data_IF_294556568470
#
_entry.id   IF_294556568470
#
_cell.length_a   1.000
_cell.length_b   1.000
_cell.length_c   1.000
_cell.angle_alpha   90.00
_cell.angle_beta   90.00
_cell.angle_gamma   90.00
#
_symmetry.space_group_name_H-M   'P 1'
#
loop_
_entity.id
_entity.type
_entity.pdbx_description
1 polymer ?
#
# COMPACT_ATOMS: atom_id res chain seq x y z
N UNK A 1 -44.89 17.65 -7.73
CA UNK A 1 -43.88 17.39 -8.36
C UNK A 1 -42.51 17.91 -7.71
N UNK A 2 -41.86 16.80 -7.26
CA UNK A 2 -40.90 16.73 -6.80
C UNK A 2 -39.73 17.67 -7.25
N UNK A 3 -39.04 18.95 -6.92
CA UNK A 3 -38.43 19.72 -7.52
C UNK A 3 -36.58 18.60 -7.90
N UNK A 4 -36.06 18.27 -9.05
CA UNK A 4 -35.23 17.49 -9.06
C UNK A 4 -33.98 18.66 -8.22
N UNK A 5 -33.47 19.49 -8.01
CA UNK A 5 -32.80 20.38 -7.16
C UNK A 5 -32.63 19.66 -5.56
N UNK A 6 -34.36 19.36 -5.02
CA UNK A 6 -34.24 18.64 -4.15
C UNK A 6 -33.73 17.71 -3.92
N UNK A 7 -33.91 16.39 -4.62
CA UNK A 7 -33.98 15.21 -5.07
C UNK A 7 -32.50 15.07 -5.10
N UNK A 8 -31.36 15.77 -5.81
CA UNK A 8 -30.47 16.14 -5.71
C UNK A 8 -29.29 16.66 -4.34
N UNK A 9 -30.08 17.53 -4.12
CA UNK A 9 -29.38 17.86 -2.44
C UNK A 9 -29.86 16.91 -1.40
N UNK A 10 -30.78 16.36 -1.66
CA UNK A 10 -31.07 14.63 -0.42
C UNK A 10 -29.98 13.77 -1.05
N UNK A 11 -29.87 13.99 -2.43
CA UNK A 11 -28.75 12.31 -2.70
C UNK A 11 -27.44 12.82 -2.02
N UNK A 12 -26.82 14.20 -2.30
CA UNK A 12 -25.64 14.21 -1.58
C UNK A 12 -25.67 14.51 -0.16
N UNK A 13 -26.26 14.80 0.55
CA UNK A 13 -26.70 14.79 2.00
C UNK A 13 -26.82 13.41 2.35
N UNK A 14 -27.74 12.38 1.71
CA UNK A 14 -27.47 10.78 2.04
C UNK A 14 -25.88 10.33 1.22
N UNK A 15 -24.99 10.43 0.68
CA UNK A 15 -23.99 10.54 0.18
C UNK A 15 -22.74 10.23 1.34
N UNK A 16 -22.70 12.11 1.94
CA UNK A 16 -21.88 12.46 2.78
C UNK A 16 -22.44 11.68 4.18
N UNK A 17 -23.52 11.22 4.51
CA UNK A 17 -24.10 10.87 5.49
C UNK A 17 -24.15 9.16 5.85
N UNK A 18 -23.21 8.39 4.47
CA UNK A 18 -23.60 7.41 3.68
C UNK A 18 -24.82 6.43 4.59
N UNK A 19 -25.72 7.05 4.07
CA UNK A 19 -27.20 6.42 4.28
C UNK A 19 -27.81 5.67 3.11
N UNK A 20 -27.33 4.61 2.81
CA UNK A 20 -27.62 3.62 1.65
C UNK A 20 -28.99 3.86 1.49
N UNK A 21 -29.58 3.25 2.42
CA UNK A 21 -31.33 3.01 2.03
C UNK A 21 -31.82 4.42 1.72
N UNK A 22 -31.64 5.95 2.37
CA UNK A 22 -31.80 7.04 1.09
C UNK A 22 -31.26 7.11 -0.20
N UNK A 23 -30.11 6.67 -0.21
CA UNK A 23 -29.20 6.49 -1.44
C UNK A 23 -30.08 6.06 -2.94
N UNK A 24 -30.37 4.51 -2.37
CA UNK A 24 -31.34 4.12 -2.96
C UNK A 24 -32.52 4.50 -3.17
N UNK A 25 -33.06 5.10 -2.90
CA UNK A 25 -34.71 5.19 -3.11
C UNK A 25 -34.91 6.68 -4.02
N UNK A 26 -33.47 7.55 -3.76
CA UNK A 26 -33.34 8.78 -4.57
C UNK A 26 -32.89 8.41 -5.53
N UNK A 27 -32.05 6.89 -5.87
CA UNK A 27 -31.61 6.44 -7.57
C UNK A 27 -32.39 5.95 -7.93
N UNK A 28 -34.13 5.50 -7.54
CA UNK A 28 -34.93 5.24 -8.26
C UNK A 28 -35.80 6.47 -7.99
N UNK A 29 -35.38 7.49 -7.93
CA UNK A 29 -36.83 8.58 -8.10
C UNK A 29 -35.98 9.34 -9.31
N UNK A 30 -34.96 9.19 -8.91
CA UNK A 30 -34.00 9.84 -10.87
C UNK A 30 -34.27 8.58 -11.70
N UNK A 31 -33.90 7.56 -11.79
CA UNK A 31 -34.30 6.59 -12.86
C UNK A 31 -35.70 6.85 -13.32
N UNK A 32 -36.37 6.90 -12.89
CA UNK A 32 -38.25 7.41 -12.92
C UNK A 32 -38.30 8.66 -13.90
N UNK A 33 -37.44 9.59 -13.36
CA UNK A 33 -37.45 11.18 -13.89
C UNK A 33 -36.83 11.18 -15.22
N UNK A 34 -35.69 10.37 -15.30
CA UNK A 34 -34.69 10.04 -16.42
C UNK A 34 -35.85 9.75 -17.74
N UNK A 35 -36.64 8.79 -17.42
CA UNK A 35 -37.64 8.30 -18.45
C UNK A 35 -38.22 8.96 -19.10
N UNK A 36 -38.73 9.65 -18.57
CA UNK A 36 -39.44 11.39 -19.59
C UNK A 36 -38.90 12.54 -19.59
N UNK A 37 -37.37 13.01 -19.07
CA UNK A 37 -36.99 14.43 -19.03
C UNK A 37 -35.84 13.29 -19.43
N UNK A 38 -35.00 13.86 -20.61
CA UNK A 38 -33.52 13.94 -21.17
C UNK A 38 -32.50 14.88 -20.11
N UNK A 39 -32.69 15.82 -19.54
CA UNK A 39 -31.90 16.73 -18.58
C UNK A 39 -31.99 16.10 -17.45
N UNK A 40 -32.39 15.03 -17.18
CA UNK A 40 -32.37 13.80 -15.78
C UNK A 40 -31.27 13.14 -16.22
N UNK A 41 -31.01 12.47 -17.73
CA UNK A 41 -29.90 11.40 -18.05
C UNK A 41 -28.64 11.33 -17.40
N UNK A 42 -28.19 12.64 -17.22
CA UNK A 42 -26.98 12.77 -16.94
C UNK A 42 -26.87 12.87 -15.05
N UNK A 43 -27.67 13.14 -14.35
CA UNK A 43 -27.73 13.35 -13.05
C UNK A 43 -28.03 11.90 -12.60
N UNK A 44 -29.01 11.02 -13.31
CA UNK A 44 -29.21 9.63 -12.84
C UNK A 44 -27.94 8.66 -13.07
N UNK A 45 -27.20 9.08 -14.23
CA UNK A 45 -25.87 8.30 -14.68
C UNK A 45 -24.98 8.75 -13.45
N UNK A 46 -24.65 10.18 -13.13
CA UNK A 46 -23.90 10.60 -12.43
C UNK A 46 -23.79 9.80 -11.00
N UNK A 47 -25.27 10.10 -10.61
CA UNK A 47 -25.17 9.28 -8.88
C UNK A 47 -25.51 7.63 -9.10
N UNK A 48 -25.67 7.49 -9.51
CA UNK A 48 -25.55 5.37 -9.99
C UNK A 48 -23.82 5.51 -9.99
N UNK A 49 -22.79 6.64 -10.38
CA UNK A 49 -21.92 6.14 -10.63
C UNK A 49 -20.90 6.11 -8.99
N UNK A 50 -22.06 6.95 -8.65
CA UNK A 50 -20.89 7.92 -6.52
C UNK A 50 -21.83 6.90 -5.91
N UNK A 51 -22.91 6.59 -5.87
CA UNK A 51 -23.50 5.61 -5.26
C UNK A 51 -22.78 3.93 -5.45
N UNK A 52 -22.54 3.77 -6.57
CA UNK A 52 -21.41 2.53 -6.03
C UNK A 52 -20.55 2.57 -6.12
N UNK A 53 -19.33 3.34 -6.37
CA UNK A 53 -18.05 3.84 -5.71
C UNK A 53 -18.62 4.37 -4.09
N UNK A 54 -19.50 4.77 -3.67
CA UNK A 54 -18.98 5.17 -1.74
C UNK A 54 -19.74 3.31 -1.43
N UNK A 55 -20.24 3.21 -2.34
CA UNK A 55 -21.35 2.08 -1.00
C UNK A 55 -21.02 0.72 -1.91
N UNK A 56 -19.10 0.66 -2.43
CA UNK A 56 -18.96 -0.68 -3.15
C UNK A 56 -19.49 -1.74 -2.53
N UNK A 57 -19.85 -2.86 -2.61
CA UNK A 57 -20.41 -4.38 -2.21
C UNK A 57 -21.55 -4.24 -1.48
N UNK A 58 -22.28 -2.94 -1.09
CA UNK A 58 -23.54 -3.06 -0.39
C UNK A 58 -24.67 -3.29 -1.74
N UNK A 59 -24.60 -3.02 -2.89
CA UNK A 59 -25.61 -3.57 -4.32
C UNK A 59 -25.68 -4.92 -4.14
N UNK A 60 -26.44 -5.53 -4.56
CA UNK A 60 -26.44 -6.78 -5.09
C UNK A 60 -25.72 -7.02 -6.37
N UNK A 61 -25.50 -8.08 -7.24
CA UNK A 61 -24.83 -8.13 -8.37
C UNK A 61 -26.41 -7.68 -9.55
N UNK A 62 -27.34 -8.33 -9.24
CA UNK A 62 -28.50 -8.28 -10.02
C UNK A 62 -28.79 -6.48 -10.27
N UNK A 63 -28.60 -5.81 -9.25
CA UNK A 63 -28.92 -4.51 -8.82
C UNK A 63 -27.70 -3.89 -10.00
N UNK A 64 -26.91 -3.99 -9.91
CA UNK A 64 -25.63 -3.25 -10.44
C UNK A 64 -25.52 -4.05 -12.05
N UNK A 65 -25.84 -5.35 -12.07
CA UNK A 65 -26.62 -5.69 -13.78
C UNK A 65 -27.50 -4.46 -14.29
N UNK A 66 -28.91 -4.55 -13.73
CA UNK A 66 -29.60 -3.17 -14.12
C UNK A 66 -29.75 -1.87 -13.76
N UNK A 67 -28.51 -1.48 -13.14
CA UNK A 67 -28.04 -0.05 -12.85
C UNK A 67 -27.14 -0.07 -14.49
N UNK A 68 -26.61 -0.65 -14.76
CA UNK A 68 -25.48 -0.71 -16.35
C UNK A 68 -26.76 -0.55 -16.84
N UNK A 69 -27.47 -1.98 -17.45
CA UNK A 69 -28.56 -1.51 -18.42
C UNK A 69 -29.42 -0.71 -18.66
N UNK A 70 -29.88 0.23 -17.46
CA UNK A 70 -30.75 1.22 -17.17
C UNK A 70 -29.90 2.75 -17.72
N UNK A 71 -28.47 2.59 -17.77
CA UNK A 71 -28.25 3.80 -18.36
C UNK A 71 -27.44 3.87 -19.06
N UNK A 72 -27.36 2.37 -19.87
CA UNK A 72 -26.61 2.15 -21.62
C UNK A 72 -27.96 2.26 -22.32
N UNK A 73 -29.55 1.88 -21.84
CA UNK A 73 -30.63 2.61 -22.43
C UNK A 73 -30.57 3.82 -23.07
N UNK A 74 -30.24 4.84 -21.68
CA UNK A 74 -29.69 5.85 -21.91
C UNK A 74 -28.96 6.27 -22.93
N UNK A 75 -28.43 5.90 -23.14
CA UNK A 75 -26.74 5.69 -23.99
C UNK A 75 -27.62 5.63 -25.43
N UNK A 76 -28.10 4.69 -25.60
CA UNK A 76 -28.34 4.29 -26.69
C UNK A 76 -29.29 4.94 -27.26
N UNK A 77 -30.03 5.75 -26.51
CA UNK A 77 -30.85 6.97 -26.97
C UNK A 77 -31.02 8.08 -27.08
N UNK A 78 -29.36 8.60 -26.45
CA UNK A 78 -28.96 9.78 -27.16
C UNK A 78 -27.48 9.31 -27.38
N UNK A 79 -27.28 9.04 -28.80
CA UNK A 79 -25.52 8.62 -28.60
C UNK A 79 -24.85 9.86 -29.05
N UNK A 80 -25.31 10.98 -28.91
CA UNK A 80 -24.64 11.73 -29.29
C UNK A 80 -24.24 12.78 -28.07
N UNK A 81 -24.86 12.20 -26.92
CA UNK A 81 -24.51 12.64 -25.63
C UNK A 81 -23.12 12.58 -25.00
N UNK A 82 -22.10 13.15 -25.26
CA UNK A 82 -20.95 13.37 -24.94
C UNK A 82 -20.70 12.81 -23.24
N UNK A 83 -21.47 13.55 -22.59
CA UNK A 83 -21.18 13.97 -21.24
C UNK A 83 -22.25 12.57 -20.62
N UNK A 84 -23.09 11.85 -20.95
CA UNK A 84 -23.74 10.85 -20.65
C UNK A 84 -23.09 9.67 -21.00
N UNK A 85 -22.53 9.36 -22.19
CA UNK A 85 -21.47 8.19 -22.64
C UNK A 85 -20.31 8.25 -21.49
N UNK A 86 -19.33 9.65 -21.37
CA UNK A 86 -18.34 9.71 -20.12
C UNK A 86 -19.00 8.76 -19.16
N UNK A 87 -20.14 9.50 -18.48
CA UNK A 87 -20.63 9.04 -17.19
C UNK A 87 -20.97 7.88 -17.53
N UNK A 88 -21.82 6.79 -18.22
CA UNK A 88 -21.66 5.54 -18.44
C UNK A 88 -20.19 4.68 -18.66
N UNK A 89 -19.08 5.19 -19.14
CA UNK A 89 -17.84 4.69 -18.94
C UNK A 89 -17.61 4.57 -17.33
N UNK A 90 -17.72 5.58 -16.37
CA UNK A 90 -17.74 5.87 -15.14
C UNK A 90 -18.40 4.83 -14.52
N UNK A 91 -19.61 4.59 -14.63
CA UNK A 91 -20.57 3.57 -14.26
C UNK A 91 -20.21 2.00 -14.84
N UNK A 92 -19.74 2.19 -15.56
CA UNK A 92 -18.99 0.55 -15.81
C UNK A 92 -17.94 0.76 -14.90
N UNK A 93 -16.79 1.96 -14.98
CA UNK A 93 -15.42 1.02 -14.04
C UNK A 93 -16.20 1.08 -12.22
N UNK A 94 -16.91 1.83 -11.64
CA UNK A 94 -17.57 1.71 -10.67
C UNK A 94 -18.36 0.46 -10.05
N UNK A 95 -18.81 -0.13 -11.39
CA UNK A 95 -19.65 -1.35 -11.40
C UNK A 95 -18.82 -2.72 -11.17
N UNK A 96 -17.45 -2.42 -12.11
CA UNK A 96 -16.17 -3.35 -12.08
C UNK A 96 -16.00 -3.59 -10.62
N UNK A 97 -15.66 -2.58 -9.97
CA UNK A 97 -15.26 -2.45 -8.35
C UNK A 97 -15.91 -2.91 -7.44
N UNK A 98 -17.33 -2.40 -7.09
CA UNK A 98 -18.27 -3.06 -6.25
C UNK A 98 -18.40 -4.47 -6.89
N UNK A 99 -18.03 -5.16 -8.04
CA UNK A 99 -17.81 -6.62 -8.22
C UNK A 99 -17.24 -7.46 -7.76
N UNK A 100 -15.73 -5.99 -8.12
CA UNK A 100 -14.43 -6.92 -7.24
C UNK A 100 -14.66 -7.22 -5.81
N UNK A 101 -15.19 -6.35 -4.93
CA UNK A 101 -15.92 -6.29 -3.52
C UNK A 101 -16.31 -7.61 -3.38
N UNK A 102 -17.16 -8.16 -4.25
CA UNK A 102 -18.17 -9.13 -3.90
C UNK A 102 -17.45 -10.48 -4.65
N UNK A 103 -16.41 -10.36 -5.16
CA UNK A 103 -15.66 -11.71 -5.46
C UNK A 103 -16.69 -12.00 -6.80
N UNK A 104 -16.83 -11.23 -7.58
CA UNK A 104 -17.70 -12.29 -8.71
C UNK A 104 -17.18 -11.65 -10.03
N UNK A 105 -16.35 -12.46 -10.49
CA UNK A 105 -15.01 -12.45 -11.29
C UNK A 105 -15.76 -12.41 -13.11
N UNK A 106 -16.57 -13.27 -12.92
CA UNK A 106 -17.08 -13.20 -14.13
C UNK A 106 -17.80 -11.77 -14.74
N UNK A 107 -18.78 -11.67 -13.55
CA UNK A 107 -19.34 -10.27 -13.86
C UNK A 107 -18.30 -8.88 -14.20
N UNK A 108 -17.07 -9.31 -13.33
CA UNK A 108 -16.39 -8.14 -13.80
C UNK A 108 -15.89 -8.54 -15.13
N UNK A 109 -15.33 -9.46 -15.94
CA UNK A 109 -15.33 -9.54 -17.57
C UNK A 109 -16.34 -8.97 -18.08
N UNK A 110 -17.88 -9.55 -18.00
CA UNK A 110 -18.44 -9.09 -18.89
C UNK A 110 -18.26 -7.65 -18.69
N UNK A 111 -18.50 -6.17 -17.33
CA UNK A 111 -18.08 -5.06 -17.19
C UNK A 111 -17.28 -4.67 -18.09
N UNK A 112 -16.05 -5.51 -18.30
CA UNK A 112 -15.01 -4.94 -18.73
C UNK A 112 -15.21 -4.99 -20.37
N UNK A 113 -15.92 -5.70 -20.80
CA UNK A 113 -15.86 -6.15 -22.03
C UNK A 113 -16.90 -5.08 -22.79
N UNK A 114 -18.05 -4.82 -21.74
CA UNK A 114 -18.75 -3.40 -22.43
C UNK A 114 -17.42 -2.24 -22.16
N UNK A 115 -17.30 -1.88 -21.27
CA UNK A 115 -16.26 -0.97 -21.25
C UNK A 115 -15.02 -0.99 -22.81
N UNK A 116 -14.45 -2.00 -23.28
CA UNK A 116 -13.85 -2.38 -24.50
C UNK A 116 -14.89 -1.84 -25.65
N UNK A 117 -15.96 -2.05 -25.75
CA UNK A 117 -17.05 -2.05 -26.35
C UNK A 117 -16.99 -0.43 -27.14
N UNK A 118 -17.49 0.03 -25.42
CA UNK A 118 -18.05 1.49 -25.67
C UNK A 118 -16.32 1.91 -25.74
N UNK A 119 -15.56 1.98 -25.07
CA UNK A 119 -13.76 2.73 -25.61
C UNK A 119 -13.68 2.70 -27.60
N UNK A 120 -14.21 1.26 -28.09
CA UNK A 120 -13.78 0.97 -29.90
C UNK A 120 -15.05 1.76 -30.27
N UNK A 121 -15.94 2.19 -29.58
CA UNK A 121 -17.23 3.23 -29.97
C UNK A 121 -16.48 4.35 -30.19
N UNK A 122 -16.14 5.53 -29.38
CA UNK A 122 -15.39 6.21 -29.07
C UNK A 122 -13.76 6.31 -29.12
N UNK A 123 -13.05 6.23 -30.23
CA UNK A 123 -11.94 6.08 -30.30
C UNK A 123 -11.55 6.80 -29.42
N UNK A 124 -12.11 8.65 -30.02
CA UNK A 124 -11.50 9.55 -29.71
C UNK A 124 -11.60 10.45 -28.38
N UNK A 125 -12.14 9.81 -27.39
CA UNK A 125 -12.73 10.06 -26.24
C UNK A 125 -11.96 9.95 -25.32
N UNK A 126 -11.05 10.24 -25.19
CA UNK A 126 -9.73 10.14 -23.65
C UNK A 126 -10.21 10.21 -22.56
N UNK A 127 -11.47 10.05 -22.03
CA UNK A 127 -12.11 10.14 -21.04
C UNK A 127 -12.43 8.96 -20.93
N UNK A 128 -13.25 7.88 -21.96
CA UNK A 128 -13.96 6.83 -21.87
C UNK A 128 -12.47 5.86 -21.77
N UNK A 129 -11.68 6.01 -22.17
CA UNK A 129 -10.27 5.36 -22.42
C UNK A 129 -9.08 5.57 -20.83
N UNK A 130 -9.19 6.49 -20.26
CA UNK A 130 -8.35 7.01 -18.48
C UNK A 130 -9.62 5.98 -17.81
N UNK A 131 -10.77 5.67 -18.15
CA UNK A 131 -11.56 4.81 -17.25
C UNK A 131 -11.98 3.60 -17.36
N UNK A 132 -11.27 2.92 -18.84
CA UNK A 132 -11.19 1.66 -19.25
C UNK A 132 -9.87 1.55 -18.86
N UNK A 133 -8.26 2.24 -18.88
CA UNK A 133 -6.99 2.35 -18.10
C UNK A 133 -7.54 1.70 -16.74
N UNK A 134 -8.38 2.71 -15.75
CA UNK A 134 -8.60 2.51 -14.00
C UNK A 134 -9.31 1.21 -14.21
N UNK A 135 -9.93 1.01 -14.81
CA UNK A 135 -10.83 -0.70 -14.90
C UNK A 135 -10.25 -1.69 -14.93
N UNK A 136 -8.96 -1.52 -16.04
CA UNK A 136 -8.26 -2.33 -16.61
C UNK A 136 -6.59 -2.29 -15.61
N UNK A 137 -6.64 -1.88 -14.82
CA UNK A 137 -5.70 -2.10 -13.33
C UNK A 137 -6.17 -2.59 -11.91
N UNK A 138 -7.60 -1.77 -11.48
CA UNK A 138 -8.34 -2.64 -10.42
C UNK A 138 -8.87 -4.01 -10.61
N UNK A 139 -9.10 -4.44 -12.28
CA UNK A 139 -9.57 -5.98 -12.27
C UNK A 139 -8.25 -6.61 -12.39
N UNK A 140 -6.62 -6.19 -13.02
CA UNK A 140 -5.55 -6.84 -12.64
C UNK A 140 -5.25 -7.31 -11.17
N UNK A 141 -4.99 -6.01 -10.49
CA UNK A 141 -5.20 -6.25 -8.81
C UNK A 141 -5.90 -7.52 -8.40
N UNK A 142 -7.20 -7.31 -8.90
CA UNK A 142 -8.24 -8.85 -8.29
C UNK A 142 -7.66 -9.82 -8.83
N UNK A 143 -6.95 -10.25 -10.38
CA UNK A 143 -6.62 -10.95 -10.75
C UNK A 143 -5.12 -11.40 -9.45
N UNK A 144 -4.28 -10.65 -9.38
CA UNK A 144 -3.16 -11.08 -8.23
C UNK A 144 -3.35 -11.28 -7.33
N UNK A 145 -4.46 -10.59 -6.38
CA UNK A 145 -4.88 -10.92 -4.92
C UNK A 145 -5.69 -12.41 -5.24
N UNK A 146 -6.06 -13.35 -6.22
CA UNK A 146 -6.61 -14.27 -6.39
C UNK A 146 -5.62 -14.98 -6.58
N UNK A 147 -4.21 -15.15 -7.05
CA UNK A 147 -3.45 -15.81 -7.65
C UNK A 147 -3.72 -16.17 -9.38
N UNK A 148 -4.25 -15.85 -9.70
CA UNK A 148 -4.87 -15.36 -11.55
C UNK A 148 -3.81 -15.06 -12.44
N UNK A 149 -2.71 -15.64 -12.05
CA UNK A 149 -1.91 -14.67 -12.94
C UNK A 149 -1.60 -14.48 -14.75
N UNK A 150 -2.50 -15.46 -14.43
CA UNK A 150 -2.21 -15.90 -16.32
C UNK A 150 -3.38 -14.56 -16.76
N UNK A 151 -4.74 -14.30 -16.06
CA UNK A 151 -5.60 -13.53 -16.32
C UNK A 151 -5.37 -12.07 -15.93
N UNK A 152 -4.34 -11.91 -15.32
CA UNK A 152 -3.35 -10.81 -15.14
C UNK A 152 -2.65 -10.14 -16.26
N UNK A 153 -1.58 -11.40 -16.42
CA UNK A 153 -1.17 -11.20 -17.78
C UNK A 153 -1.57 -10.59 -18.94
N UNK A 154 -2.51 -11.47 -19.28
CA UNK A 154 -3.92 -11.28 -20.78
C UNK A 154 -4.06 -9.87 -20.53
N UNK A 155 -4.83 -9.21 -19.41
CA UNK A 155 -5.36 -7.95 -18.88
C UNK A 155 -3.96 -7.10 -19.19
N UNK A 156 -2.72 -7.00 -19.03
CA UNK A 156 -1.82 -6.40 -18.65
C UNK A 156 -1.28 -6.15 -20.17
N UNK A 157 -0.99 -7.20 -20.89
CA UNK A 157 -1.45 -7.61 -22.33
C UNK A 157 -1.94 -6.47 -23.19
N UNK A 158 -3.46 -6.66 -23.14
CA UNK A 158 -4.19 -5.42 -23.84
C UNK A 158 -3.84 -4.04 -23.14
N UNK A 159 -3.47 -4.00 -22.12
CA UNK A 159 -3.48 -2.37 -21.56
C UNK A 159 -2.15 -1.93 -22.22
N UNK A 160 -1.22 -2.73 -22.34
CA UNK A 160 0.04 -2.24 -23.40
C UNK A 160 -0.65 -1.29 -24.32
N UNK A 161 -1.41 -2.19 -24.91
CA UNK A 161 -2.20 -1.53 -26.40
C UNK A 161 -2.93 -0.13 -26.64
N UNK A 162 -3.52 -0.16 -25.21
CA UNK A 162 -4.28 0.81 -24.86
C UNK A 162 -3.03 2.33 -24.45
N UNK A 163 -1.86 1.97 -24.15
CA UNK A 163 -1.05 3.12 -23.32
C UNK A 163 -0.22 3.32 -24.79
N UNK A 164 -0.13 2.23 -25.80
CA UNK A 164 0.30 2.28 -27.35
C UNK A 164 -0.51 3.71 -28.14
N UNK A 165 -1.65 3.28 -27.94
CA UNK A 165 -2.92 4.29 -28.64
C UNK A 165 -2.89 5.49 -28.12
N UNK A 166 -2.49 5.92 -26.74
CA UNK A 166 -1.97 7.15 -26.27
C UNK A 166 -1.07 7.18 -25.53
N UNK A 167 0.13 7.73 -26.00
CA UNK A 167 1.44 7.81 -26.02
C UNK A 167 2.19 9.27 -25.16
N UNK A 168 0.52 10.00 -25.25
CA UNK A 168 0.87 11.29 -24.60
C UNK A 168 -0.10 11.44 -23.27
N UNK A 169 -0.73 10.48 -22.80
CA UNK A 169 -1.76 10.58 -21.87
C UNK A 169 -0.57 9.93 -20.36
N UNK A 170 -1.13 10.77 -19.58
CA UNK A 170 -0.18 10.93 -18.32
C UNK A 170 -0.64 9.18 -17.17
N UNK A 171 -2.22 9.72 -17.68
CA UNK A 171 -2.76 8.61 -16.08
C UNK A 171 -2.66 7.36 -16.75
N UNK A 172 -3.14 7.02 -18.16
CA UNK A 172 -2.99 5.76 -19.17
C UNK A 172 -1.40 4.97 -18.65
N UNK A 173 -0.52 5.63 -18.72
CA UNK A 173 0.50 5.30 -18.62
C UNK A 173 1.26 4.80 -17.07
N UNK A 174 0.36 6.05 -15.90
CA UNK A 174 0.75 5.90 -14.37
C UNK A 174 -0.27 4.41 -14.39
N UNK A 175 -1.01 4.28 -14.88
CA UNK A 175 -1.96 2.98 -14.94
C UNK A 175 -1.38 1.74 -15.00
N UNK A 176 -0.70 1.76 -16.08
CA UNK A 176 -0.16 0.57 -16.69
C UNK A 176 0.73 0.35 -15.82
N UNK A 177 2.07 1.59 -15.64
CA UNK A 177 3.11 1.07 -14.68
C UNK A 177 2.93 0.58 -13.69
N UNK A 178 1.49 0.70 -12.77
CA UNK A 178 1.00 0.03 -11.61
C UNK A 178 0.71 -1.25 -12.12
N UNK A 179 0.30 -1.82 -13.26
CA UNK A 179 -0.34 -3.03 -13.46
C UNK A 179 1.26 -3.97 -13.78
N UNK A 180 2.41 -3.26 -14.65
CA UNK A 180 3.30 -3.87 -14.61
C UNK A 180 3.89 -3.97 -13.01
N UNK A 181 3.78 -2.98 -12.65
CA UNK A 181 4.53 -3.65 -10.63
C UNK A 181 4.05 -4.83 -9.93
N UNK A 182 2.36 -5.04 -10.11
CA UNK A 182 1.68 -6.31 -10.14
C UNK A 182 2.01 -7.66 -10.81
N UNK A 183 2.72 -7.07 -11.65
CA UNK A 183 2.81 -8.37 -12.37
C UNK A 183 4.37 -8.92 -12.03
N UNK A 184 5.26 -7.79 -11.81
CA UNK A 184 6.70 -7.80 -10.95
C UNK A 184 6.26 -8.67 -9.37
N UNK A 185 5.48 -8.07 -8.82
CA UNK A 185 4.84 -8.92 -7.72
C UNK A 185 4.82 -10.63 -7.46
N UNK A 186 3.63 -10.84 -8.66
CA UNK A 186 3.20 -12.27 -8.97
C UNK A 186 4.30 -13.04 -9.27
N UNK A 187 5.81 -12.49 -10.16
CA UNK A 187 6.52 -13.15 -10.71
C UNK A 187 7.28 -14.25 -9.72
N UNK A 188 8.15 -15.24 -10.03
CA UNK A 188 8.78 -16.15 -9.32
C UNK A 188 9.71 -15.89 -9.34
N UNK A 189 10.32 -15.76 -7.83
CA UNK A 189 11.44 -15.32 -6.81
C UNK A 189 12.83 -15.46 -8.03
N UNK A 190 12.52 -16.52 -8.98
CA UNK A 190 14.10 -16.93 -9.42
C UNK A 190 14.15 -15.91 -10.89
N UNK A 191 12.69 -15.39 -11.43
CA UNK A 191 12.76 -15.25 -12.92
C UNK A 191 12.78 -13.43 -13.47
N UNK A 192 14.26 -13.60 -12.48
CA UNK A 192 15.29 -12.21 -12.82
C UNK A 192 15.10 -11.26 -14.44
N UNK A 193 15.20 -12.68 -15.55
CA UNK A 193 15.13 -12.08 -16.36
C UNK A 193 14.23 -11.10 -16.92
N UNK A 194 12.46 -11.79 -16.61
CA UNK A 194 10.93 -11.65 -16.71
C UNK A 194 11.39 -10.27 -15.84
N UNK A 195 11.37 -10.16 -14.29
CA UNK A 195 11.46 -8.93 -13.50
C UNK A 195 12.49 -7.74 -14.31
N UNK A 196 13.73 -8.01 -15.06
CA UNK A 196 13.90 -6.67 -15.48
C UNK A 196 13.62 -6.61 -16.75
N UNK A 197 12.69 -7.19 -17.97
CA UNK A 197 12.01 -6.42 -19.02
C UNK A 197 11.11 -5.82 -18.54
N UNK A 198 10.34 -6.32 -17.21
CA UNK A 198 9.83 -5.36 -16.66
C UNK A 198 9.83 -3.96 -16.54
N UNK A 199 10.94 -4.36 -15.59
CA UNK A 199 11.99 -2.87 -14.99
C UNK A 199 12.13 -1.76 -16.03
N UNK A 200 12.42 -2.37 -17.24
CA UNK A 200 13.15 -1.56 -18.53
C UNK A 200 11.66 -1.13 -19.03
N UNK A 201 10.42 -1.72 -19.30
CA UNK A 201 9.39 -1.19 -19.70
C UNK A 201 9.10 -0.13 -18.85
N UNK A 202 9.11 -0.02 -17.27
CA UNK A 202 8.52 0.27 -16.43
C UNK A 202 9.35 1.59 -16.34
N UNK A 203 10.57 1.67 -16.50
CA UNK A 203 11.52 2.78 -16.95
C UNK A 203 11.29 3.73 -18.15
N UNK A 204 11.44 3.29 -19.29
CA UNK A 204 10.96 3.64 -20.99
C UNK A 204 9.54 4.31 -20.43
N UNK A 205 8.17 3.69 -20.23
CA UNK A 205 7.17 4.80 -19.61
C UNK A 205 7.23 6.11 -18.57
N UNK A 206 8.54 5.53 -17.47
CA UNK A 206 8.72 6.98 -16.47
C UNK A 206 9.26 8.13 -17.08
N UNK A 207 10.58 7.59 -18.20
CA UNK A 207 11.57 8.71 -18.67
C UNK A 207 10.63 9.48 -19.73
N UNK A 208 9.90 8.53 -20.25
CA UNK A 208 8.94 9.56 -21.48
C UNK A 208 8.38 10.63 -20.89
N UNK A 209 7.56 10.43 -19.43
CA UNK A 209 7.09 11.53 -18.64
C UNK A 209 7.60 12.04 -17.57
N UNK A 210 9.17 12.66 -17.50
CA UNK A 210 9.95 12.61 -16.11
C UNK A 210 9.46 13.75 -15.30
N UNK A 211 8.23 14.86 -15.67
CA UNK A 211 7.71 15.88 -14.94
C UNK A 211 6.42 15.24 -14.24
N UNK A 212 6.04 13.95 -14.34
CA UNK A 212 4.84 12.91 -14.29
C UNK A 212 5.72 12.58 -12.67
N UNK A 213 5.28 13.16 -11.71
CA UNK A 213 5.75 12.37 -9.80
C UNK A 213 5.47 11.30 -9.91
N UNK A 214 4.45 10.68 -10.38
CA UNK A 214 3.54 9.73 -10.29
C UNK A 214 4.47 8.78 -10.47
N UNK A 215 4.25 8.44 -12.21
CA UNK A 215 5.15 7.47 -12.73
C UNK A 215 6.71 7.34 -12.39
N UNK A 216 7.87 8.77 -11.90
CA UNK A 216 8.21 8.32 -11.57
C UNK A 216 8.41 7.85 -10.15
N UNK A 217 7.89 8.00 -9.11
CA UNK A 217 7.61 7.02 -7.45
C UNK A 217 7.08 5.75 -7.79
N UNK A 218 6.22 5.39 -8.63
CA UNK A 218 5.96 4.09 -9.71
C UNK A 218 7.65 3.31 -9.86
N UNK A 219 8.03 4.06 -10.63
CA UNK A 219 9.37 3.56 -10.98
C UNK A 219 10.22 2.81 -9.70
N UNK A 220 10.59 3.95 -8.61
CA UNK A 220 10.92 3.27 -7.56
C UNK A 220 10.64 2.44 -6.69
N UNK A 221 8.96 2.35 -6.73
CA UNK A 221 8.40 1.28 -5.93
C UNK A 221 8.52 -0.36 -6.86
N UNK A 222 8.68 -0.17 -8.18
CA UNK A 222 9.02 -1.37 -8.80
C UNK A 222 10.47 -1.96 -8.46
N UNK A 223 11.21 -1.00 -8.44
CA UNK A 223 12.33 -1.71 -8.12
C UNK A 223 12.87 -2.17 -6.61
N UNK A 224 12.09 -1.24 -5.71
CA UNK A 224 11.94 -2.00 -4.15
C UNK A 224 10.93 -3.61 -4.46
N UNK A 225 9.57 -3.65 -5.13
CA UNK A 225 9.06 -4.70 -5.54
C UNK A 225 9.75 -5.73 -5.98
N UNK A 226 10.98 -5.42 -6.81
CA UNK A 226 11.73 -6.30 -7.33
C UNK A 226 12.83 -7.06 -6.47
N UNK A 227 13.20 -6.03 -5.28
CA UNK A 227 13.86 -6.58 -4.49
C UNK A 227 13.70 -7.53 -3.68
N UNK A 228 12.38 -7.59 -3.18
CA UNK A 228 11.05 -8.54 -2.82
C UNK A 228 11.20 -9.70 -3.07
N UNK A 229 11.79 -10.38 -4.36
CA UNK A 229 11.50 -10.96 -5.57
C UNK A 229 13.34 -11.71 -4.89
N UNK A 230 14.43 -10.84 -5.16
CA UNK A 230 15.55 -11.36 -5.68
C UNK A 230 16.06 -11.97 -4.47
N UNK A 231 15.98 -12.93 -3.68
CA UNK A 231 16.24 -13.22 -2.24
C UNK A 231 17.95 -14.17 -2.69
N UNK A 232 17.58 -14.59 -3.92
CA UNK A 232 19.01 -15.49 -4.38
C UNK A 232 19.74 -15.09 -5.21
N UNK A 233 19.86 -13.57 -5.54
CA UNK A 233 20.53 -12.98 -6.24
C UNK A 233 20.71 -11.77 -5.40
N UNK A 234 21.86 -11.30 -5.09
CA UNK A 234 22.28 -10.21 -4.31
C UNK A 234 22.81 -9.27 -5.24
N UNK A 235 23.62 -9.20 -6.25
CA UNK A 235 23.76 -8.08 -7.06
C UNK A 235 22.95 -7.46 -7.95
N UNK A 236 21.76 -8.33 -8.06
CA UNK A 236 20.24 -7.42 -8.44
C UNK A 236 20.13 -6.84 -7.53
N UNK A 237 19.96 -7.20 -6.63
CA UNK A 237 19.05 -6.42 -5.20
C UNK A 237 19.96 -4.93 -5.37
N UNK A 238 21.41 -5.14 -4.96
CA UNK A 238 22.02 -3.90 -4.85
C UNK A 238 21.79 -3.18 -6.50
N UNK A 239 22.08 -3.70 -7.57
CA UNK A 239 21.74 -2.78 -8.73
C UNK A 239 20.56 -1.65 -8.80
N UNK A 240 19.24 -2.59 -8.06
CA UNK A 240 17.93 -2.09 -8.27
C UNK A 240 17.80 -1.20 -6.95
N UNK A 241 18.59 -1.31 -5.95
CA UNK A 241 18.57 -0.17 -5.05
C UNK A 241 19.70 1.42 -4.92
N UNK A 242 21.09 1.00 -6.16
CA UNK A 242 21.70 1.91 -6.50
C UNK A 242 20.83 2.43 -7.85
N UNK A 243 20.21 2.26 -8.69
CA UNK A 243 19.10 2.62 -9.28
C UNK A 243 18.12 3.68 -8.91
N UNK A 244 17.41 3.14 -7.57
CA UNK A 244 16.20 3.99 -6.83
C UNK A 244 17.02 4.75 -6.11
N UNK A 245 18.15 5.42 -5.55
CA UNK A 245 18.81 6.02 -4.95
C UNK A 245 19.39 7.35 -6.26
N UNK A 246 20.25 6.99 -7.76
CA UNK A 246 19.39 7.66 -8.22
C UNK A 246 18.46 8.42 -8.75
N UNK A 247 17.49 7.46 -8.38
CA UNK A 247 15.74 8.77 -9.03
C UNK A 247 15.52 9.56 -7.82
N UNK A 248 15.84 8.72 -6.69
CA UNK A 248 15.08 9.32 -5.24
C UNK A 248 15.97 10.68 -5.06
N UNK A 249 17.64 10.82 -4.90
CA UNK A 249 18.94 11.30 -4.40
C UNK A 249 18.25 13.01 -4.44
N UNK A 250 17.79 13.19 -5.60
CA UNK A 250 17.71 15.21 -6.07
C UNK A 250 16.45 15.10 -6.03
N UNK A 251 15.65 14.46 -5.76
CA UNK A 251 14.00 14.66 -5.46
C UNK A 251 14.24 15.15 -3.97
N UNK A 252 12.94 15.93 -3.37
CA UNK A 252 12.45 17.13 -1.99
C UNK A 252 11.37 16.39 -1.00
N UNK A 253 10.52 15.15 -2.92
CA UNK A 253 9.24 14.58 -2.15
C UNK A 253 9.96 14.05 -0.77
N UNK A 254 9.13 13.56 0.68
CA UNK A 254 9.56 12.86 1.58
C UNK A 254 8.52 11.26 0.94
N UNK A 255 7.90 11.27 0.00
CA UNK A 255 7.34 9.78 -0.71
C UNK A 255 8.93 9.03 -1.53
N UNK A 256 9.30 9.85 -2.11
CA UNK A 256 10.58 9.21 -2.39
C UNK A 256 11.80 8.90 -1.65
N UNK A 257 11.80 9.85 -0.28
CA UNK A 257 12.53 9.06 0.76
C UNK A 257 11.93 8.09 1.27
N UNK A 258 10.92 8.01 1.32
CA UNK A 258 10.28 6.68 1.90
C UNK A 258 10.64 5.67 1.21
N UNK A 259 10.03 5.74 -0.32
CA UNK A 259 9.97 4.17 -0.20
C UNK A 259 11.92 3.86 -1.11
N UNK A 260 12.83 4.97 -1.19
CA UNK A 260 14.07 4.88 -0.60
C UNK A 260 14.51 3.95 0.65
N UNK A 261 13.92 4.51 1.70
CA UNK A 261 14.04 4.02 3.09
C UNK A 261 13.79 2.49 2.75
N UNK A 262 12.67 2.18 2.89
CA UNK A 262 12.23 0.96 2.10
C UNK A 262 12.78 0.23 1.41
N UNK A 263 13.24 0.73 0.68
CA UNK A 263 14.62 -0.11 -0.31
C UNK A 263 15.79 -0.61 0.58
N UNK A 264 16.45 0.51 1.33
CA UNK A 264 17.59 0.40 2.20
C UNK A 264 17.33 -0.80 3.09
N UNK A 265 15.77 -0.94 3.61
CA UNK A 265 15.62 -1.94 4.52
C UNK A 265 15.47 -3.45 4.36
N UNK A 266 14.97 -3.57 3.04
CA UNK A 266 14.84 -4.69 1.99
C UNK A 266 16.11 -4.94 1.89
N UNK A 267 17.15 -4.37 1.43
CA UNK A 267 18.57 -4.50 1.54
C UNK A 267 19.29 -4.81 2.50
N UNK A 268 19.14 -4.15 3.59
CA UNK A 268 19.24 -5.19 5.29
C UNK A 268 18.91 -6.08 5.56
N UNK A 269 17.69 -6.59 4.97
CA UNK A 269 17.04 -8.02 4.86
C UNK A 269 17.80 -8.88 4.61
N UNK A 270 17.84 -9.22 2.70
CA UNK A 270 18.06 -9.66 1.66
C UNK A 270 19.62 -9.89 2.05
N UNK A 271 20.59 -8.80 2.13
CA UNK A 271 21.82 -8.87 2.05
C UNK A 271 22.65 -9.06 3.11
N UNK A 272 22.21 -8.80 4.05
CA UNK A 272 22.98 -8.72 5.50
C UNK A 272 23.14 -10.31 5.95
N UNK A 273 22.75 -11.29 6.20
CA UNK A 273 22.57 -12.92 6.67
C UNK A 273 23.85 -13.36 5.83
N UNK A 274 24.43 -12.59 4.84
CA UNK A 274 25.40 -13.25 3.88
C UNK A 274 26.50 -12.83 4.75
N UNK A 275 27.74 -13.90 4.95
CA UNK A 275 28.81 -13.75 6.10
C UNK A 275 29.45 -12.59 5.98
N UNK A 276 29.74 -11.65 4.48
CA UNK A 276 30.63 -11.48 4.03
C UNK A 276 30.34 -9.71 4.25
N UNK A 277 29.16 -9.13 4.40
CA UNK A 277 28.43 -8.21 4.56
C UNK A 277 28.14 -7.17 5.56
N UNK A 278 29.31 -7.47 6.61
CA UNK A 278 28.88 -6.63 7.67
C UNK A 278 28.98 -5.01 8.10
N UNK A 279 29.97 -4.68 6.59
CA UNK A 279 30.58 -3.29 6.48
C UNK A 279 29.36 -2.59 5.56
N UNK A 280 28.65 -3.67 4.60
CA UNK A 280 27.28 -3.29 3.76
C UNK A 280 26.20 -3.08 4.95
N UNK A 281 25.96 -3.90 5.50
CA UNK A 281 24.68 -4.17 6.47
C UNK A 281 24.69 -1.95 7.14
N UNK A 282 26.03 -2.05 8.06
CA UNK A 282 26.12 -1.08 8.41
C UNK A 282 25.93 0.45 7.44
N UNK A 283 26.69 0.15 5.87
CA UNK A 283 26.43 1.15 5.84
C UNK A 283 24.69 1.64 4.99
N UNK A 284 24.38 0.48 5.03
CA UNK A 284 22.90 0.18 4.31
C UNK A 284 22.40 1.15 5.97
N UNK A 285 22.63 0.53 7.43
CA UNK A 285 21.82 1.64 8.03
C UNK A 285 21.91 3.15 8.27
N UNK A 286 23.42 2.87 7.94
CA UNK A 286 23.82 4.56 7.99
C UNK A 286 22.97 5.73 6.96
N UNK A 287 22.64 5.30 6.07
CA UNK A 287 21.76 5.66 4.74
C UNK A 287 20.46 5.90 5.00
N UNK A 288 19.60 4.69 5.84
CA UNK A 288 18.75 4.49 6.34
C UNK A 288 18.27 5.96 7.60
N UNK A 289 19.02 5.89 8.58
CA UNK A 289 19.61 6.95 9.44
C UNK A 289 19.35 8.25 8.82
N UNK A 290 20.16 8.50 7.82
CA UNK A 290 20.13 9.70 7.11
C UNK A 290 18.63 10.11 6.83
N UNK A 291 18.11 9.26 6.17
CA UNK A 291 16.64 9.85 5.52
C UNK A 291 15.90 10.25 6.17
N UNK A 292 16.06 9.35 8.00
CA UNK A 292 15.21 9.31 8.89
C UNK A 292 15.36 10.64 9.49
N UNK A 293 16.74 10.98 9.99
CA UNK A 293 17.43 12.39 10.71
C UNK A 293 16.92 13.45 9.35
N UNK A 294 16.65 13.80 8.44
CA UNK A 294 16.59 14.64 7.42
C UNK A 294 14.75 14.73 7.10
N UNK A 295 13.94 13.68 7.90
CA UNK A 295 12.17 13.59 7.62
C UNK A 295 11.73 13.32 9.23
N UNK A 296 12.35 13.62 10.38
CA UNK A 296 11.71 13.64 11.53
C UNK A 296 10.48 13.82 11.73
N UNK A 297 9.72 14.24 10.90
CA UNK A 297 7.95 14.81 11.07
C UNK A 297 7.44 13.50 10.15
N UNK A 298 7.93 12.81 9.53
CA UNK A 298 7.84 11.74 8.90
C UNK A 298 7.41 10.39 9.92
N UNK A 299 6.06 10.35 10.20
CA UNK A 299 6.30 8.55 11.30
C UNK A 299 5.96 7.65 10.53
N UNK A 300 5.92 7.29 9.51
CA UNK A 300 6.24 6.10 8.39
C UNK A 300 7.66 5.81 8.84
N UNK A 301 8.70 7.08 7.94
CA UNK A 301 9.63 6.87 7.47
C UNK A 301 10.39 5.91 8.75
N UNK A 302 10.21 6.74 10.08
CA UNK A 302 10.61 6.59 11.72
C UNK A 302 10.67 4.73 12.17
N UNK A 303 9.32 4.64 11.41
CA UNK A 303 9.02 2.89 11.49
C UNK A 303 10.02 2.24 11.06
N UNK A 304 9.75 2.92 9.48
CA UNK A 304 10.98 1.93 8.61
C UNK A 304 12.48 2.07 9.20
N UNK A 305 12.94 3.05 9.43
CA UNK A 305 13.99 3.35 10.27
C UNK A 305 14.15 2.36 11.68
N UNK A 306 13.12 2.34 12.55
CA UNK A 306 13.02 0.89 13.80
C UNK A 306 13.39 -0.40 13.55
N UNK A 307 12.49 -0.25 12.12
CA UNK A 307 12.38 -2.08 11.30
C UNK A 307 13.62 -2.06 10.48
N UNK A 308 14.66 -1.60 10.45
CA UNK A 308 15.58 -1.19 9.71
C UNK A 308 16.42 -1.72 10.80
N UNK A 309 16.86 -1.57 12.20
CA UNK A 309 17.61 -1.26 13.50
C UNK A 309 17.03 -2.80 14.02
N UNK A 310 16.02 -2.90 14.50
CA UNK A 310 15.61 -4.73 14.91
C UNK A 310 15.63 -5.78 13.63
N UNK A 311 16.42 -5.18 12.12
CA UNK A 311 16.76 -6.70 11.53
C UNK A 311 18.11 -6.91 11.51
N UNK A 312 18.32 -5.44 11.74
CA UNK A 312 20.20 -5.37 11.70
C UNK A 312 20.40 -6.28 12.94
N UNK A 313 19.79 -6.13 14.28
CA UNK A 313 20.22 -7.22 15.56
C UNK A 313 19.40 -8.26 15.25
N UNK A 314 18.66 -8.84 14.22
CA UNK A 314 18.41 -10.36 14.32
C UNK A 314 19.35 -10.81 13.36
N UNK A 315 20.19 -9.86 12.31
CA UNK A 315 21.23 -10.67 11.56
C UNK A 315 22.26 -10.36 12.60
N UNK A 316 22.96 -9.43 13.11
CA UNK A 316 24.04 -9.43 13.79
C UNK A 316 24.07 -10.47 15.22
N UNK A 317 22.97 -10.45 15.65
CA UNK A 317 23.01 -11.22 16.96
C UNK A 317 23.69 -10.52 17.94
N UNK A 318 24.52 -10.74 18.52
CA UNK A 318 25.06 -10.49 19.62
C UNK A 318 26.62 -10.56 19.42
N UNK A 319 26.93 -11.02 18.04
CA UNK A 319 28.57 -10.62 17.64
C UNK A 319 29.48 -9.52 17.92
N UNK A 320 28.71 -8.60 17.25
CA UNK A 320 29.07 -6.85 18.13
C UNK A 320 28.31 -6.36 19.00
N UNK A 321 28.76 -6.55 20.09
CA UNK A 321 28.33 -6.09 21.08
C UNK A 321 28.39 -4.22 21.51
N UNK A 322 29.05 -3.40 20.29
CA UNK A 322 29.07 -1.94 20.31
C UNK A 322 28.21 -1.43 19.81
N UNK A 323 27.59 -2.49 18.19
CA UNK A 323 26.59 -2.01 17.06
C UNK A 323 25.10 -2.72 17.90
N UNK A 324 25.38 -4.01 18.99
CA UNK A 324 24.21 -4.01 19.50
C UNK A 324 23.38 -2.95 20.44
N UNK A 325 24.50 -2.42 21.32
CA UNK A 325 24.16 -1.30 22.14
C UNK A 325 23.81 0.39 21.63
N UNK A 326 24.46 0.80 20.03
CA UNK A 326 24.13 1.51 19.91
C UNK A 326 22.99 1.57 19.07
N UNK A 327 22.02 0.42 18.33
CA UNK A 327 21.19 0.09 18.02
C UNK A 327 19.96 0.30 19.45
N UNK A 328 20.70 -0.53 20.15
CA UNK A 328 19.53 -0.31 21.51
C UNK A 328 19.26 0.62 21.45
N UNK A 329 20.66 1.99 21.85
CA UNK A 329 20.12 3.40 22.41
C UNK A 329 19.34 4.49 21.23
N UNK A 330 19.59 3.85 20.23
CA UNK A 330 18.49 4.54 19.08
C UNK A 330 17.47 3.96 19.08
N UNK A 331 16.95 3.17 19.25
CA UNK A 331 15.80 2.62 19.47
C UNK A 331 14.46 2.88 20.36
N UNK A 332 15.45 3.38 21.75
CA UNK A 332 15.49 4.09 22.94
C UNK A 332 15.08 5.49 22.65
N UNK A 333 16.23 6.41 22.03
CA UNK A 333 15.66 7.16 21.84
C UNK A 333 13.91 7.67 20.98
N UNK A 334 14.07 6.92 19.99
CA UNK A 334 13.26 6.49 18.50
C UNK A 334 11.56 6.55 19.73
N UNK A 335 11.96 5.95 20.60
CA UNK A 335 10.35 5.47 21.71
C UNK A 335 10.10 6.48 22.97
N UNK A 336 11.35 7.59 23.08
CA UNK A 336 11.37 9.44 23.44
C UNK A 336 10.82 9.91 22.53
N UNK A 337 11.10 9.86 21.39
CA UNK A 337 10.69 10.80 20.27
C UNK A 337 9.24 10.55 20.13
N UNK A 338 8.61 9.16 20.03
CA UNK A 338 7.38 8.97 19.35
C UNK A 338 6.47 7.97 20.20
N UNK A 339 6.55 8.33 21.28
CA UNK A 339 5.65 7.88 22.72
C UNK A 339 4.27 7.36 22.06
N UNK A 340 3.88 7.57 21.09
CA UNK A 340 2.56 7.21 20.60
C UNK A 340 2.64 6.31 19.42
N UNK A 341 3.74 6.25 18.87
CA UNK A 341 4.04 5.04 17.78
C UNK A 341 4.00 3.93 18.52
N UNK A 342 2.84 2.91 18.82
CA UNK A 342 2.93 1.54 18.99
C UNK A 342 3.95 0.83 18.14
N UNK A 343 3.96 0.86 16.68
CA UNK A 343 4.83 0.15 15.99
C UNK A 343 6.43 0.42 16.66
N UNK A 344 6.79 1.44 16.59
CA UNK A 344 8.45 1.63 17.47
C UNK A 344 8.44 1.04 18.92
N UNK A 345 7.38 1.39 19.19
CA UNK A 345 7.70 0.32 21.09
C UNK A 345 7.33 -0.98 20.68
N UNK A 346 6.74 -1.73 19.74
CA UNK A 346 7.24 -3.03 19.99
C UNK A 346 8.41 -3.35 19.46
N UNK A 347 8.98 -2.65 18.39
CA UNK A 347 10.54 -2.78 17.92
C UNK A 347 11.19 -2.77 18.78
N UNK A 348 11.02 -1.74 19.75
CA UNK A 348 11.91 -1.84 20.81
C UNK A 348 11.83 -3.22 21.93
N UNK A 349 10.52 -3.24 22.03
CA UNK A 349 10.67 -4.36 23.06
C UNK A 349 10.91 -6.02 22.40
N UNK A 350 10.58 -6.06 21.30
CA UNK A 350 11.17 -7.46 20.79
C UNK A 350 12.43 -7.34 20.36
N UNK A 351 13.42 -6.26 20.29
CA UNK A 351 14.79 -5.86 20.35
C UNK A 351 15.36 -6.08 21.86
N UNK A 352 14.68 -5.69 22.58
CA UNK A 352 15.23 -6.36 23.86
C UNK A 352 14.91 -7.62 24.68
N UNK A 353 13.64 -8.22 24.33
CA UNK A 353 13.74 -9.67 24.16
C UNK A 353 14.42 -10.68 23.38
N UNK A 354 14.10 -10.31 21.93
CA UNK A 354 15.97 -11.25 21.06
C UNK A 354 17.19 -10.90 21.98
N UNK A 355 18.09 -9.99 22.37
CA UNK A 355 18.61 -10.30 23.21
C UNK A 355 18.74 -10.15 24.42
N UNK A 356 18.48 -10.06 25.29
CA UNK A 356 18.32 -10.86 26.45
C UNK A 356 18.30 -12.65 25.99
N UNK A 357 17.54 -12.93 25.21
CA UNK A 357 17.25 -14.43 25.20
C UNK A 357 18.72 -15.03 24.53
N UNK A 358 19.15 -14.30 23.49
CA UNK A 358 20.89 -14.55 22.78
C UNK A 358 21.58 -14.38 24.03
N UNK A 359 21.92 -13.65 25.01
CA UNK A 359 22.52 -14.05 26.44
C UNK A 359 22.47 -14.96 27.19
N UNK A 360 21.35 -14.64 27.58
CA UNK A 360 20.78 -16.24 28.43
C UNK A 360 21.60 -17.44 28.12
N UNK A 361 21.06 -17.69 26.44
CA UNK A 361 21.73 -18.83 25.52
C UNK A 361 23.22 -19.14 26.23
N UNK A 362 23.80 -17.73 25.91
CA UNK A 362 25.21 -17.73 26.54
C UNK A 362 25.41 -17.43 27.92
N UNK A 363 24.80 -17.37 28.88
CA UNK A 363 24.82 -17.89 30.47
C UNK A 363 25.49 -16.49 30.42
N UNK A 364 25.33 -15.39 29.60
CA UNK A 364 26.01 -13.79 30.26
C UNK A 364 25.26 -12.92 30.96
N UNK A 365 25.29 -13.14 32.19
CA UNK A 365 24.63 -12.70 33.11
C UNK A 365 24.92 -10.97 33.43
N UNK A 366 26.45 -10.89 33.18
CA UNK A 366 26.49 -9.16 32.76
C UNK A 366 25.83 -8.38 32.20
N UNK A 367 25.84 -9.03 31.14
CA UNK A 367 25.24 -7.96 29.76
C UNK A 367 23.51 -8.12 30.07
N UNK A 368 22.55 -9.27 30.65
CA UNK A 368 21.49 -9.41 30.57
C UNK A 368 20.82 -8.12 31.60
N UNK A 369 21.73 -7.65 32.80
CA UNK A 369 21.20 -7.21 33.67
C UNK A 369 21.06 -5.98 33.38
N UNK A 370 21.83 -4.85 32.33
CA UNK A 370 21.28 -3.80 32.47
C UNK A 370 20.21 -3.59 31.00
N UNK A 371 20.08 -4.56 30.10
CA UNK A 371 19.21 -4.81 29.48
C UNK A 371 17.44 -5.02 30.23
N UNK A 372 17.53 -6.11 30.86
CA UNK A 372 16.21 -6.33 31.81
C UNK A 372 16.22 -4.99 33.00
N UNK A 373 17.25 -4.11 32.98
CA UNK A 373 16.89 -2.21 33.43
C UNK A 373 16.36 -1.77 32.74
N UNK A 374 16.48 -1.89 31.30
CA UNK A 374 15.81 -0.76 30.20
C UNK A 374 14.48 -1.05 30.09
N UNK A 375 14.50 -2.83 29.81
CA UNK A 375 12.68 -2.90 29.82
C UNK A 375 12.16 -2.55 31.40
N UNK A 376 12.55 -2.60 32.06
CA UNK A 376 11.62 -2.18 33.45
C UNK A 376 11.56 -0.68 33.78
N UNK A 377 12.52 0.09 33.07
CA UNK A 377 12.31 1.55 32.77
C UNK A 377 10.77 1.58 31.32
N UNK A 378 11.19 1.09 30.76
CA UNK A 378 10.02 0.96 29.73
C UNK A 378 8.45 0.76 30.25
N UNK A 379 8.60 -0.31 30.63
CA UNK A 379 7.61 -0.89 31.84
C UNK A 379 7.29 0.06 32.88
N UNK A 380 7.53 0.82 33.35
CA UNK A 380 7.63 2.23 34.11
C UNK A 380 6.86 3.09 33.30
N UNK A 381 7.24 3.54 31.94
CA UNK A 381 6.92 4.84 30.93
C UNK A 381 5.87 4.67 30.86
N UNK A 382 5.27 2.71 30.60
CA UNK A 382 3.95 2.29 29.68
C UNK A 382 2.99 1.80 30.77
N UNK A 383 2.71 2.18 32.11
CA UNK A 383 2.12 1.77 32.88
C UNK A 383 0.64 0.90 32.77
N UNK A 384 0.12 1.71 31.75
CA UNK A 384 -1.04 1.16 31.34
C UNK A 384 -1.39 0.28 29.73
N UNK A 385 0.45 -0.06 29.35
CA UNK A 385 0.65 -1.06 28.24
C UNK A 385 0.25 -1.97 28.64
N UNK A 386 -1.23 -2.80 29.05
CA UNK A 386 -1.06 -4.66 28.82
C UNK A 386 -0.03 -5.08 28.60
N UNK A 387 0.18 -5.37 27.16
CA UNK A 387 1.48 -6.08 26.54
C UNK A 387 2.56 -5.78 26.67
N UNK A 388 3.54 -4.42 26.64
CA UNK A 388 4.38 -4.45 27.52
C UNK A 388 4.51 -5.08 28.56
N UNK A 389 3.91 -4.67 29.67
CA UNK A 389 3.56 -5.03 30.88
C UNK A 389 3.95 -6.88 30.61
N UNK A 390 2.97 -7.54 30.03
CA UNK A 390 2.98 -9.13 30.04
C UNK A 390 4.09 -9.28 29.94
N UNK A 391 4.70 -8.68 28.83
CA UNK A 391 5.57 -9.71 27.54
C UNK A 391 7.19 -9.61 29.08
N UNK A 392 6.84 -8.26 29.62
CA UNK A 392 7.90 -7.86 30.88
C UNK A 392 7.98 -9.08 31.74
N UNK A 393 6.95 -9.25 32.29
CA UNK A 393 6.56 -9.99 33.53
C UNK A 393 6.81 -11.43 33.25
N UNK A 394 6.15 -11.75 31.97
CA UNK A 394 6.87 -13.02 31.31
C UNK A 394 8.32 -13.63 31.04
N UNK A 395 9.00 -12.54 31.21
CA UNK A 395 10.45 -12.73 30.91
C UNK A 395 11.10 -12.69 31.82
N UNK A 396 10.46 -11.91 32.74
CA UNK A 396 11.09 -11.95 34.43
C UNK A 396 10.98 -13.45 34.91
N UNK A 397 9.87 -13.80 35.09
CA UNK A 397 9.81 -15.20 35.47
C UNK A 397 10.87 -16.37 34.56
N UNK A 398 10.88 -16.28 33.01
CA UNK A 398 11.76 -17.07 32.77
C UNK A 398 13.10 -16.76 33.22
N UNK A 399 13.58 -15.94 33.43
CA UNK A 399 15.45 -15.36 34.14
C UNK A 399 15.24 -16.06 35.13
N UNK A 400 13.72 -15.55 36.08
CA UNK A 400 13.90 -16.53 37.24
C UNK A 400 13.75 -18.01 37.55
N UNK A 401 13.18 -18.40 36.57
CA UNK A 401 13.42 -20.40 36.31
C UNK A 401 14.70 -20.74 35.81
N UNK A 402 15.98 -19.85 35.48
CA UNK A 402 17.21 -19.88 34.86
C UNK A 402 18.47 -19.55 35.82
N UNK A 403 17.82 -19.22 37.08
CA UNK A 403 18.33 -18.30 38.40
C UNK A 403 18.59 -17.24 38.38
N UNK A 404 18.14 -16.63 37.39
CA UNK A 404 18.62 -15.11 37.57
C UNK A 404 17.77 -14.45 38.72
N UNK A 405 18.80 -13.17 39.51
CA UNK A 405 17.76 -12.06 40.38
C UNK A 405 17.29 -11.32 40.06
N UNK A 406 15.95 -10.95 40.52
CA UNK A 406 14.97 -9.77 40.24
C UNK A 406 15.77 -8.39 41.09
N UNK A 407 16.31 -7.71 40.41
CA UNK A 407 16.43 -6.34 41.51
C UNK A 407 15.11 -5.67 42.57
N UNK A 408 15.30 -5.49 43.16
CA UNK A 408 13.64 -5.11 44.31
C UNK A 408 13.39 -3.77 43.46
N UNK A 409 12.10 -3.98 42.57
CA UNK A 409 11.14 -3.01 42.20
C UNK A 409 10.80 -2.06 43.14
N UNK A 410 11.36 -0.26 43.51
CA UNK A 410 10.30 0.12 44.02
C UNK A 410 8.84 0.15 43.63
N UNK A 411 8.48 0.14 44.75
CA UNK A 411 6.82 -0.19 44.60
C UNK A 411 6.10 0.94 44.09
N UNK A 412 5.62 0.56 43.14
CA UNK A 412 4.80 1.19 41.88
C UNK A 412 3.67 2.22 42.47
N UNK A 413 3.52 3.50 42.67
CA UNK A 413 2.64 4.62 42.83
C UNK A 413 1.49 4.35 42.02
N UNK A 414 0.38 3.52 42.19
CA UNK A 414 -1.01 3.63 41.51
C UNK A 414 -1.32 5.26 42.02
N UNK A 415 -1.15 6.29 40.61
CA UNK A 415 -1.58 7.40 40.44
C UNK A 415 -3.23 7.30 40.64
N UNK A 416 -3.71 7.27 41.44
CA UNK A 416 -5.42 7.49 41.44
C UNK A 416 -5.70 9.13 40.95
N UNK A 417 -5.81 9.38 40.03
CA UNK A 417 -6.36 10.66 39.19
C UNK A 417 -7.32 10.53 38.46
#
# INVERSE_FOLDING_TARGET
>A
MTDIKEILSSFEEALKSENFSSVEELIKQLEKLSETKSDVNEFYSQAVADALEIFKGKFSSNKVKKLISNVEALVEKNPEDDKLIKNYAKVLRTSLLAMSTKGQPNVMREIIDYLEILATNNPNNIVIHEELSLASHEIANYWKSRGDFKALRDRTQKFRKLAEKFPDNEKIKLNLTKALVLEIDSSRKSDISKIDSLLIEIQRLSESMPMNIGLQLEWVHAYRTAMDRSYEKPEDAKRWLSSMKKIAENRTDTSFKLELAKGYLNAIANLGDREQNKEELSKHLDELEMLADTTKDNLELQTVYAQGLIVSLKIIGISDKNLVKEILDELEELVELYPKNKIIIEVYVESLVGIIGLYTQEQNAKEITPLVKRFGKLDEKFPDDETIQKTYDMLMEQLKFLGFKREKKKPRRIGYM
#
